data_IF_952790565938
#
_entry.id   IF_952790565938
#
_cell.length_a   1.000
_cell.length_b   1.000
_cell.length_c   1.000
_cell.angle_alpha   90.00
_cell.angle_beta   90.00
_cell.angle_gamma   90.00
#
_symmetry.space_group_name_H-M   'P 1'
#
loop_
_entity.id
_entity.type
_entity.pdbx_description
1 polymer ?
#
# COMPACT_ATOMS: atom_id res chain seq x y z
N UNK A 1 10.38 -19.96 -11.64
CA UNK A 1 9.26 -19.05 -10.20
C UNK A 1 8.97 -17.92 -10.83
N UNK A 2 8.08 -17.55 -10.41
CA UNK A 2 7.69 -16.02 -10.86
C UNK A 2 7.76 -15.37 -9.75
N UNK A 3 8.92 -13.90 -10.26
CA UNK A 3 9.55 -13.43 -9.67
C UNK A 3 9.07 -11.67 -9.79
N UNK A 4 9.50 -10.78 -9.37
CA UNK A 4 9.34 -8.92 -9.72
C UNK A 4 10.61 -8.85 -10.33
N UNK A 5 11.69 -9.42 -10.88
CA UNK A 5 13.33 -8.76 -11.67
C UNK A 5 12.83 -8.65 -13.24
N UNK A 6 12.95 -7.12 -12.85
CA UNK A 6 12.80 -6.30 -13.75
C UNK A 6 11.46 -5.84 -14.04
N UNK A 7 10.67 -6.72 -13.01
CA UNK A 7 9.33 -5.61 -13.05
C UNK A 7 8.84 -4.34 -12.81
N UNK A 8 8.31 -3.06 -13.27
CA UNK A 8 8.31 -2.07 -13.14
C UNK A 8 6.81 -1.74 -11.76
N UNK A 9 7.40 -0.84 -10.67
CA UNK A 9 6.45 -0.64 -10.21
C UNK A 9 5.99 0.86 -9.65
N UNK A 10 4.89 1.12 -10.30
CA UNK A 10 4.42 2.70 -9.75
C UNK A 10 3.98 3.09 -8.26
N UNK A 11 4.54 3.48 -7.48
CA UNK A 11 3.89 3.27 -6.12
C UNK A 11 3.53 4.80 -5.76
N UNK A 12 2.82 5.16 -4.88
CA UNK A 12 2.25 6.32 -4.24
C UNK A 12 2.43 6.18 -3.02
N UNK A 13 3.15 6.53 -1.56
CA UNK A 13 3.80 7.04 -0.69
C UNK A 13 5.17 6.23 0.09
N UNK A 14 5.42 5.83 -0.70
CA UNK A 14 6.65 4.46 -0.26
C UNK A 14 7.91 5.18 0.23
N UNK A 15 8.07 5.94 0.84
CA UNK A 15 8.95 6.74 1.32
C UNK A 15 9.41 6.21 3.17
N UNK A 16 8.23 5.83 3.23
CA UNK A 16 8.80 5.22 4.92
C UNK A 16 7.72 3.64 4.97
N UNK A 17 7.78 2.99 6.16
CA UNK A 17 6.55 1.99 6.80
C UNK A 17 6.25 1.14 5.37
N UNK A 18 5.09 0.71 5.50
CA UNK A 18 4.64 -0.42 4.64
C UNK A 18 5.04 -0.47 3.32
N UNK A 19 4.93 1.13 2.64
CA UNK A 19 5.40 0.87 1.12
C UNK A 19 6.77 0.92 1.25
N UNK A 20 7.68 1.29 1.70
CA UNK A 20 8.95 1.55 1.97
C UNK A 20 9.35 -0.25 2.39
N UNK A 21 9.10 -0.71 2.75
CA UNK A 21 9.04 -2.37 3.03
C UNK A 21 8.78 -3.32 1.91
N UNK A 22 7.80 -2.84 1.23
CA UNK A 22 6.96 -3.08 -0.02
C UNK A 22 8.37 -3.36 -1.51
N UNK A 23 8.72 -1.57 -1.32
CA UNK A 23 9.86 -1.46 -2.52
C UNK A 23 10.67 -2.12 -2.09
N UNK A 24 11.39 -2.01 -0.64
CA UNK A 24 12.61 -3.04 -0.77
C UNK A 24 12.70 -4.65 -0.89
N UNK A 25 11.33 -5.27 -0.84
CA UNK A 25 11.04 -6.67 -1.12
C UNK A 25 11.08 -6.69 -2.37
N UNK A 26 10.50 -5.80 -3.20
CA UNK A 26 10.49 -5.63 -4.83
C UNK A 26 12.04 -5.84 -5.25
N UNK A 27 12.61 -4.77 -4.71
CA UNK A 27 13.83 -4.28 -5.11
C UNK A 27 15.13 -5.72 -4.79
N UNK A 28 14.73 -6.22 -3.96
CA UNK A 28 15.63 -7.61 -3.38
C UNK A 28 15.34 -8.79 -5.02
N UNK A 29 14.66 -8.77 -5.40
CA UNK A 29 14.37 -9.39 -7.24
C UNK A 29 14.92 -8.48 -8.18
N UNK A 30 15.31 -7.48 -8.00
CA UNK A 30 16.14 -6.47 -9.28
C UNK A 30 15.04 -5.37 -9.87
N UNK A 31 13.64 -5.43 -9.21
CA UNK A 31 12.41 -4.66 -10.08
C UNK A 31 13.06 -3.29 -9.98
N UNK A 32 11.92 -2.58 -10.81
CA UNK A 32 12.40 -1.00 -10.63
C UNK A 32 11.14 -0.44 -10.05
N UNK A 33 11.62 0.37 -9.36
CA UNK A 33 10.48 1.09 -8.19
C UNK A 33 10.26 2.56 -8.37
N UNK A 34 9.47 3.17 -8.60
CA UNK A 34 8.97 4.63 -9.22
C UNK A 34 7.92 4.87 -8.14
N UNK A 35 8.91 5.99 -6.92
CA UNK A 35 7.98 6.32 -5.87
C UNK A 35 6.89 7.69 -5.87
N UNK A 36 5.68 7.94 -5.68
CA UNK A 36 5.72 9.18 -5.64
C UNK A 36 4.86 9.31 -4.73
N UNK A 37 5.78 10.71 -4.31
CA UNK A 37 5.09 11.04 -2.52
C UNK A 37 5.61 12.61 -2.80
N UNK A 38 5.17 12.70 -1.49
CA UNK A 38 5.43 14.54 -0.67
C UNK A 38 6.47 15.05 -0.21
N UNK A 39 7.33 13.76 0.08
CA UNK A 39 8.39 14.12 1.16
C UNK A 39 9.00 14.45 0.33
N UNK A 40 10.12 15.45 0.68
CA UNK A 40 10.74 15.66 -0.61
C UNK A 40 12.41 15.78 0.49
N UNK A 41 12.11 16.48 1.58
CA UNK A 41 13.10 16.99 2.63
C UNK A 41 13.00 16.46 4.10
N UNK A 42 14.03 15.90 4.76
CA UNK A 42 13.44 15.76 6.19
C UNK A 42 13.14 16.05 7.14
N UNK A 43 11.95 15.61 7.40
CA UNK A 43 10.78 16.25 8.53
C UNK A 43 11.45 15.92 10.27
N UNK A 44 11.52 16.56 11.29
CA UNK A 44 11.72 16.56 12.02
C UNK A 44 11.09 15.08 12.99
N UNK A 45 9.51 14.88 13.11
CA UNK A 45 9.08 13.64 13.41
C UNK A 45 9.01 12.86 12.63
N UNK A 46 9.08 12.41 11.28
CA UNK A 46 9.27 12.05 10.53
C UNK A 46 10.43 11.57 9.43
N UNK A 47 11.03 10.03 9.84
CA UNK A 47 12.11 9.75 9.37
C UNK A 47 11.89 9.55 7.65
N UNK A 48 12.38 9.82 6.63
CA UNK A 48 12.61 9.54 5.78
C UNK A 48 11.91 9.96 4.49
N UNK A 49 12.78 10.64 3.39
CA UNK A 49 12.36 11.19 2.00
C UNK A 49 11.76 9.99 0.76
N UNK A 50 11.72 10.45 -0.05
CA UNK A 50 11.55 9.92 -1.68
C UNK A 50 13.02 9.39 -1.94
N UNK A 51 13.67 10.62 -2.18
CA UNK A 51 15.57 10.46 -2.26
C UNK A 51 15.98 9.25 -0.93
N UNK A 52 15.74 9.33 0.30
CA UNK A 52 16.47 8.53 1.14
C UNK A 52 15.78 7.23 1.19
N UNK A 53 14.70 6.95 0.43
CA UNK A 53 13.92 5.45 -0.04
C UNK A 53 14.45 5.12 -0.82
N UNK A 54 14.32 6.08 -1.97
CA UNK A 54 15.46 5.76 -3.49
C UNK A 54 16.63 5.27 -3.36
N UNK A 55 17.63 5.52 -2.07
CA UNK A 55 18.76 4.76 -1.93
C UNK A 55 19.05 3.53 -1.23
N UNK A 56 18.16 3.45 -0.63
CA UNK A 56 17.65 2.15 0.16
C UNK A 56 17.34 0.94 -0.74
N UNK A 57 16.32 1.37 -1.89
CA UNK A 57 15.78 0.51 -2.94
C UNK A 57 16.85 0.19 -3.70
N UNK A 58 18.33 1.33 -4.32
CA UNK A 58 18.88 0.89 -4.95
C UNK A 58 20.13 -0.61 -4.01
N UNK A 59 20.21 0.10 -2.90
CA UNK A 59 21.34 -0.17 -2.25
C UNK A 59 20.51 -2.13 -1.93
N UNK A 60 19.20 -2.04 -2.07
CA UNK A 60 18.58 -3.54 -1.99
C UNK A 60 18.80 -4.16 -3.08
N UNK A 61 19.24 -3.67 -4.44
CA UNK A 61 19.53 -4.53 -5.59
C UNK A 61 18.42 -4.07 -6.87
N UNK A 62 17.28 -3.02 -6.15
CA UNK A 62 16.28 -2.55 -7.36
C UNK A 62 16.81 -1.22 -7.74
N UNK A 63 16.27 -0.50 -9.03
CA UNK A 63 16.18 0.78 -9.39
C UNK A 63 15.11 1.48 -8.71
N UNK A 64 15.54 2.71 -9.07
CA UNK A 64 14.12 3.55 -7.83
C UNK A 64 15.09 5.10 -8.86
N UNK A 65 13.18 5.10 -8.59
CA UNK A 65 12.80 6.61 -9.31
C UNK A 65 12.16 7.46 -8.16
N UNK A 66 12.82 8.28 -7.84
CA UNK A 66 11.97 9.37 -6.64
C UNK A 66 11.35 10.46 -7.37
N UNK A 67 10.10 10.19 -7.09
CA UNK A 67 9.15 11.87 -7.74
C UNK A 67 8.60 12.48 -6.71
N UNK A 68 8.77 13.85 -6.32
CA UNK A 68 8.17 14.41 -6.12
C UNK A 68 6.62 14.96 -5.90
N UNK A 69 5.58 14.72 -5.45
CA UNK A 69 4.21 14.97 -5.93
C UNK A 69 2.91 14.67 -4.90
N UNK A 70 2.01 14.98 -5.27
CA UNK A 70 1.00 14.63 -4.63
C UNK A 70 -0.14 14.30 -4.83
N UNK A 71 -0.74 12.85 -4.60
CA UNK A 71 -1.53 11.97 -5.36
C UNK A 71 -3.01 12.88 -5.61
N UNK A 72 -3.31 13.91 -4.91
CA UNK A 72 -4.20 15.13 -5.42
C UNK A 72 -4.34 15.71 -6.35
N UNK A 73 -2.92 15.97 -6.91
CA UNK A 73 -2.83 16.63 -8.15
C UNK A 73 -3.07 15.89 -9.85
N UNK A 74 -3.26 16.35 -10.30
CA UNK A 74 -3.76 15.53 -11.76
C UNK A 74 -2.77 15.52 -12.24
N UNK A 75 -1.61 16.78 -12.31
CA UNK A 75 -0.73 16.62 -13.22
C UNK A 75 0.72 16.07 -12.54
N UNK A 76 0.51 15.89 -11.37
CA UNK A 76 1.57 15.45 -10.29
C UNK A 76 1.45 13.47 -10.88
N UNK A 77 -0.19 13.41 -10.76
CA UNK A 77 -0.01 11.82 -10.88
C UNK A 77 0.28 11.42 -12.23
N UNK A 78 -0.14 12.64 -13.60
CA UNK A 78 0.65 12.43 -15.04
C UNK A 78 1.73 11.93 -15.17
N UNK A 79 2.64 12.95 -14.45
CA UNK A 79 3.93 13.30 -14.51
C UNK A 79 4.85 12.22 -14.23
N UNK A 80 3.84 11.76 -12.93
CA UNK A 80 4.51 10.26 -12.02
C UNK A 80 4.46 9.16 -13.27
N UNK A 81 3.20 8.88 -14.18
CA UNK A 81 3.42 8.11 -14.88
C UNK A 81 4.13 8.26 -16.12
N UNK A 82 4.24 9.20 -17.12
CA UNK A 82 5.12 9.86 -17.74
C UNK A 82 6.49 9.29 -17.39
N UNK A 83 6.99 9.79 -16.54
CA UNK A 83 8.12 9.77 -15.79
C UNK A 83 8.93 7.92 -15.90
N UNK A 84 7.50 7.44 -15.29
CA UNK A 84 7.99 6.06 -14.90
C UNK A 84 7.82 4.86 -16.60
N UNK A 85 7.32 5.40 -17.29
CA UNK A 85 7.29 5.09 -18.32
C UNK A 85 8.63 5.48 -19.26
N UNK A 86 8.93 6.46 -19.02
CA UNK A 86 10.05 7.10 -20.08
C UNK A 86 11.65 6.43 -19.62
N UNK A 87 11.69 6.40 -18.14
CA UNK A 87 12.62 5.70 -17.31
C UNK A 87 12.64 4.62 -17.47
N UNK A 88 11.44 3.63 -17.27
CA UNK A 88 11.67 1.82 -17.45
C UNK A 88 11.08 1.42 -18.22
N UNK A 89 10.40 2.06 -19.45
CA UNK A 89 10.01 1.61 -20.31
C UNK A 89 8.47 0.92 -20.02
N UNK A 90 8.11 0.89 -19.15
CA UNK A 90 6.39 0.62 -19.12
C UNK A 90 6.05 0.58 -17.58
N UNK A 91 4.95 0.14 -17.68
CA UNK A 91 4.26 0.33 -15.65
C UNK A 91 3.97 -1.22 -15.84
N UNK A 92 4.24 -2.50 -14.44
CA UNK A 92 3.72 -3.61 -14.92
C UNK A 92 2.92 -3.95 -13.63
N UNK A 93 3.15 -2.68 -12.15
CA UNK A 93 2.23 -2.58 -11.03
C UNK A 93 1.54 -1.15 -10.66
N UNK A 94 0.87 -1.45 -10.25
CA UNK A 94 0.62 -0.14 -9.74
C UNK A 94 -0.04 -0.35 -7.75
N UNK A 95 0.82 0.18 -6.95
CA UNK A 95 0.56 0.23 -5.52
C UNK A 95 0.34 1.41 -5.10
N UNK A 96 -1.05 1.60 -4.75
CA UNK A 96 -2.15 2.28 -3.91
C UNK A 96 -1.62 2.42 -2.40
N UNK A 97 -0.81 2.98 -1.51
CA UNK A 97 -0.32 3.16 -0.57
C UNK A 97 -0.50 4.16 0.39
N UNK A 98 -0.04 5.53 -0.65
CA UNK A 98 -0.64 7.12 -0.22
C UNK A 98 -1.90 6.76 0.64
N UNK A 99 -1.46 7.00 2.27
CA UNK A 99 -2.50 7.06 3.29
C UNK A 99 -2.76 8.36 4.43
N UNK A 100 -4.09 9.43 4.56
CA UNK A 100 -3.96 9.30 5.60
C UNK A 100 -5.02 9.44 6.38
N UNK A 101 -4.74 9.67 7.82
CA UNK A 101 -5.54 8.87 9.01
C UNK A 101 -6.10 10.05 9.76
N UNK A 102 -7.36 10.08 10.07
CA UNK A 102 -8.13 10.83 11.13
C UNK A 102 -9.05 10.02 12.23
N UNK A 103 -8.67 9.48 12.65
CA UNK A 103 -9.97 8.91 13.83
C UNK A 103 -10.41 9.25 14.59
N UNK A 104 -11.02 11.00 14.22
CA UNK A 104 -11.86 11.63 15.23
C UNK A 104 -13.59 11.00 14.68
N UNK A 105 -14.56 11.08 15.73
CA UNK A 105 -15.63 10.65 15.51
C UNK A 105 -16.36 12.07 14.41
N UNK A 106 -17.49 11.56 14.26
CA UNK A 106 -17.87 13.10 13.05
C UNK A 106 -18.37 13.78 13.62
N UNK A 107 -18.69 14.07 14.99
CA UNK A 107 -18.46 15.97 15.39
C UNK A 107 -17.15 16.35 15.89
N UNK A 108 -16.34 15.69 15.62
CA UNK A 108 -14.90 16.37 15.87
C UNK A 108 -13.75 16.03 14.46
N UNK A 109 -14.73 15.68 13.62
CA UNK A 109 -13.91 15.94 12.43
C UNK A 109 -14.18 16.89 12.06
N UNK A 110 -13.21 17.73 12.04
CA UNK A 110 -13.20 18.95 11.00
C UNK A 110 -13.05 18.34 9.38
N UNK A 111 -13.90 19.61 8.93
CA UNK A 111 -14.32 19.36 7.51
C UNK A 111 -12.99 19.17 6.35
N UNK A 112 -12.13 19.94 6.49
CA UNK A 112 -10.62 19.96 5.83
C UNK A 112 -9.74 18.22 6.67
N UNK A 113 -10.03 17.86 7.49
CA UNK A 113 -9.40 16.31 7.81
C UNK A 113 -10.38 15.42 6.47
N UNK A 114 -11.67 15.89 6.93
CA UNK A 114 -12.45 14.46 5.88
C UNK A 114 -12.27 14.80 4.56
N UNK A 115 -12.56 15.98 4.26
CA UNK A 115 -11.85 16.17 2.55
C UNK A 115 -10.06 15.72 2.37
N UNK A 116 -9.27 15.97 2.85
CA UNK A 116 -7.99 15.53 2.93
C UNK A 116 -7.99 13.90 2.79
N UNK A 117 -8.53 13.02 3.47
CA UNK A 117 -8.88 11.69 3.49
C UNK A 117 -9.43 11.40 2.45
N UNK A 118 -10.64 11.90 1.87
CA UNK A 118 -11.28 11.33 0.93
C UNK A 118 -10.53 11.73 -0.55
N UNK A 119 -9.54 13.25 -0.55
CA UNK A 119 -8.94 13.29 -1.99
C UNK A 119 -7.58 12.49 -1.84
N UNK A 120 -7.25 12.16 -0.73
CA UNK A 120 -5.42 11.46 -0.87
C UNK A 120 -5.98 9.81 -0.99
N UNK A 121 -6.87 9.21 -0.35
CA UNK A 121 -6.85 7.98 -0.33
C UNK A 121 -8.17 7.36 -1.40
N UNK A 122 -9.54 7.93 -1.56
CA UNK A 122 -10.03 7.69 -2.00
C UNK A 122 -9.99 7.76 -3.75
N UNK A 123 -9.91 9.40 -3.93
CA UNK A 123 -9.30 10.09 -5.31
C UNK A 123 -8.56 9.44 -5.93
N UNK A 124 -7.19 9.92 -4.97
CA UNK A 124 -6.09 9.36 -4.65
C UNK A 124 -5.21 7.88 -5.99
N UNK A 125 -5.91 7.56 -5.45
CA UNK A 125 -6.03 5.60 -5.49
C UNK A 125 -6.38 5.45 -7.15
N UNK A 126 -8.39 6.33 -7.63
CA UNK A 126 -8.72 5.98 -8.59
C UNK A 126 -8.04 6.76 -9.55
N UNK A 127 -7.57 8.06 -9.25
CA UNK A 127 -6.69 8.74 -10.04
C UNK A 127 -5.30 8.17 -10.59
N UNK A 128 -4.57 7.84 -10.35
CA UNK A 128 -3.43 6.96 -9.97
C UNK A 128 -3.42 5.37 -10.86
N UNK A 129 -4.43 4.89 -10.05
CA UNK A 129 -4.93 3.72 -10.97
C UNK A 129 -5.38 3.62 -12.73
N UNK A 130 -6.05 5.16 -12.48
CA UNK A 130 -7.04 5.18 -13.95
C UNK A 130 -6.07 5.62 -15.12
N UNK A 131 -5.37 6.97 -14.69
CA UNK A 131 -4.06 7.56 -15.14
C UNK A 131 -3.04 6.04 -15.84
N UNK A 132 -2.71 4.88 -14.90
CA UNK A 132 -1.96 4.11 -15.22
C UNK A 132 -2.18 2.99 -16.33
N UNK A 133 -3.70 2.39 -16.00
CA UNK A 133 -3.82 1.49 -16.96
C UNK A 133 -3.86 1.20 -18.30
N UNK A 134 -3.43 3.09 -19.01
CA UNK A 134 -3.36 2.57 -20.44
C UNK A 134 -2.08 1.91 -21.24
N UNK A 135 -1.14 1.80 -19.88
CA UNK A 135 0.01 1.60 -19.66
C UNK A 135 0.27 -0.05 -19.48
N UNK A 136 -0.55 -0.17 -18.43
CA UNK A 136 -0.91 -1.48 -18.09
C UNK A 136 -0.93 -2.88 -18.83
N UNK A 137 -2.01 -2.56 -19.46
CA UNK A 137 -2.51 -3.23 -21.09
C UNK A 137 -1.26 -3.96 -21.96
N UNK A 138 -0.36 -3.14 -21.84
CA UNK A 138 0.97 -3.97 -22.44
C UNK A 138 1.92 -4.86 -21.49
N UNK A 139 1.19 -4.52 -20.20
CA UNK A 139 2.06 -5.31 -19.08
C UNK A 139 1.94 -7.25 -19.42
N UNK A 140 2.71 -8.28 -18.93
CA UNK A 140 2.17 -9.15 -19.14
C UNK A 140 1.89 -9.86 -17.99
N UNK A 141 1.53 -9.35 -16.94
CA UNK A 141 1.21 -9.75 -15.24
C UNK A 141 0.83 -8.37 -15.10
N UNK A 142 -0.17 -7.33 -15.30
CA UNK A 142 -0.82 -6.09 -14.52
C UNK A 142 -1.38 -6.37 -13.34
N UNK A 143 -0.75 -5.70 -12.57
CA UNK A 143 -1.75 -6.25 -11.29
C UNK A 143 -2.14 -4.11 -10.62
N UNK A 144 -2.97 -4.06 -10.27
CA UNK A 144 -3.26 -3.05 -8.78
C UNK A 144 -3.23 -3.20 -7.60
N UNK A 145 -2.94 -3.17 -6.61
CA UNK A 145 -2.24 -3.33 -5.34
C UNK A 145 -3.17 -2.42 -4.40
N UNK A 146 -3.90 -1.92 -3.61
CA UNK A 146 -4.47 -1.22 -2.80
C UNK A 146 -4.17 -1.44 -1.12
N UNK A 147 -3.76 -0.86 -0.67
CA UNK A 147 -3.15 -1.32 0.92
C UNK A 147 -4.63 -0.80 1.74
N UNK A 148 -5.53 -1.35 1.61
CA UNK A 148 -7.42 -1.40 2.01
C UNK A 148 -7.81 -2.24 2.59
N UNK A 149 -8.81 -2.45 3.87
CA UNK A 149 -9.26 -3.00 4.23
C UNK A 149 -10.88 -4.29 3.39
N UNK A 150 -10.91 -5.49 3.77
CA UNK A 150 -11.97 -5.83 3.29
C UNK A 150 -13.42 -4.66 3.94
N UNK A 151 -14.43 -5.07 2.83
CA UNK A 151 -16.06 -4.48 3.86
C UNK A 151 -16.30 -5.11 4.38
N UNK A 152 -16.78 -4.65 5.85
CA UNK A 152 -16.75 -5.24 7.11
C UNK A 152 -17.83 -4.04 7.68
N UNK A 153 -19.26 -4.53 7.02
CA UNK A 153 -20.34 -3.33 7.77
C UNK A 153 -20.76 -3.28 9.30
N UNK A 154 -19.73 -4.30 9.79
CA UNK A 154 -20.49 -4.28 11.23
C UNK A 154 -20.85 -2.73 11.55
N UNK A 155 -21.75 -2.33 12.87
CA UNK A 155 -21.82 -1.20 13.10
C UNK A 155 -20.86 -0.73 14.07
N UNK A 156 -19.99 -1.71 14.68
CA UNK A 156 -18.91 -0.80 15.30
C UNK A 156 -17.55 -0.30 14.69
N UNK A 157 -17.51 -1.17 13.66
CA UNK A 157 -16.21 -0.31 12.32
C UNK A 157 -16.93 1.37 11.83
N UNK A 158 -18.42 1.31 11.46
CA UNK A 158 -19.15 1.95 10.59
C UNK A 158 -19.31 3.28 11.54
N UNK A 159 -19.09 3.09 12.80
CA UNK A 159 -19.76 4.13 14.18
C UNK A 159 -18.42 4.35 14.29
N UNK A 160 -17.59 3.60 14.62
CA UNK A 160 -16.15 4.20 15.19
C UNK A 160 -15.42 5.36 14.94
N UNK A 161 -15.18 5.32 13.71
CA UNK A 161 -14.48 6.19 12.55
C UNK A 161 -14.89 6.64 11.31
N UNK A 162 -15.99 7.12 11.29
CA UNK A 162 -16.80 6.78 10.01
C UNK A 162 -15.83 7.32 8.82
N UNK A 163 -15.62 8.93 9.16
CA UNK A 163 -14.85 9.22 8.00
C UNK A 163 -13.96 9.24 7.74
N UNK A 164 -12.91 7.94 8.24
CA UNK A 164 -11.71 7.17 7.77
C UNK A 164 -12.25 6.02 7.58
N UNK A 165 -13.24 5.18 8.19
CA UNK A 165 -14.37 3.85 7.49
C UNK A 165 -14.53 4.12 6.18
N UNK A 166 -15.15 5.92 5.17
CA UNK A 166 -15.30 5.91 4.20
C UNK A 166 -14.51 6.17 3.05
N UNK A 167 -13.22 6.87 3.99
CA UNK A 167 -12.36 6.77 2.87
C UNK A 167 -11.10 5.33 2.80
N UNK A 168 -11.35 4.46 4.02
CA UNK A 168 -10.69 3.02 3.21
C UNK A 168 -11.70 2.00 2.65
N UNK A 169 -13.00 1.88 3.07
CA UNK A 169 -13.65 1.38 2.38
C UNK A 169 -14.21 2.02 0.69
N UNK A 170 -13.94 3.08 0.74
CA UNK A 170 -13.43 4.20 -0.78
C UNK A 170 -12.47 3.64 -1.54
N UNK A 171 -11.25 2.89 -0.70
CA UNK A 171 -10.11 2.87 -1.78
C UNK A 171 -10.69 1.44 -2.09
N UNK A 172 -11.32 0.63 -1.29
CA UNK A 172 -11.45 -1.40 -1.41
C UNK A 172 -12.60 -0.79 -2.81
N UNK A 173 -13.69 -0.22 -2.82
CA UNK A 173 -14.49 -0.12 -3.86
C UNK A 173 -13.83 0.11 -5.27
N UNK A 174 -13.06 1.32 -4.99
CA UNK A 174 -12.34 1.39 -6.28
C UNK A 174 -11.37 0.19 -6.74
N UNK A 175 -10.83 -0.33 -5.93
CA UNK A 175 -10.05 -1.52 -6.62
C UNK A 175 -10.90 -2.71 -7.29
N UNK A 176 -12.02 -2.94 -6.03
CA UNK A 176 -12.79 -3.91 -6.80
C UNK A 176 -13.65 -3.46 -7.85
N UNK A 177 -13.85 -2.46 -8.06
CA UNK A 177 -14.29 -1.73 -9.66
C UNK A 177 -13.20 -2.04 -10.49
N UNK A 178 -12.30 -1.59 -10.27
CA UNK A 178 -11.27 -1.45 -11.09
C UNK A 178 -11.12 -3.37 -11.67
N UNK A 179 -11.17 -4.01 -10.48
CA UNK A 179 -10.82 -5.65 -10.94
C UNK A 179 -11.78 -6.19 -11.84
N UNK A 180 -13.27 -6.11 -11.91
CA UNK A 180 -14.47 -6.20 -12.71
C UNK A 180 -14.39 -4.96 -14.17
N UNK A 181 -13.85 -3.83 -14.19
CA UNK A 181 -13.89 -3.48 -15.21
C UNK A 181 -13.01 -3.68 -16.34
N UNK A 182 -11.97 -3.92 -15.40
CA UNK A 182 -10.57 -4.23 -16.33
C UNK A 182 -10.06 -6.04 -16.65
N UNK A 183 -11.35 -6.50 -16.31
CA UNK A 183 -10.86 -8.36 -15.90
C UNK A 183 -10.70 -9.04 -17.49
N UNK A 184 -11.46 -8.38 -18.61
CA UNK A 184 -11.49 -8.80 -19.76
C UNK A 184 -9.56 -8.55 -20.56
N UNK A 185 -9.27 -7.19 -20.13
CA UNK A 185 -7.81 -7.00 -20.34
C UNK A 185 -6.75 -7.76 -19.48
N UNK A 186 -6.93 -8.61 -18.49
CA UNK A 186 -6.38 -9.28 -17.92
C UNK A 186 -5.37 -8.70 -16.43
N UNK A 187 -6.18 -7.22 -15.91
CA UNK A 187 -5.49 -6.57 -14.89
C UNK A 187 -5.78 -6.81 -13.94
N UNK A 188 -5.13 -7.26 -12.55
CA UNK A 188 -5.93 -7.85 -12.04
C UNK A 188 -5.83 -6.31 -10.55
N UNK A 189 -6.80 -6.55 -9.97
CA UNK A 189 -6.69 -5.37 -9.13
C UNK A 189 -7.09 -5.95 -7.52
N UNK A 190 -6.31 -5.97 -6.84
CA UNK A 190 -6.92 -6.52 -5.44
C UNK A 190 -6.29 -5.33 -4.11
N UNK A 191 -7.29 -5.62 -2.64
CA UNK A 191 -6.82 -4.93 -1.56
C UNK A 191 -5.94 -5.83 -0.95
N UNK A 192 -4.90 -5.41 0.00
CA UNK A 192 -4.32 -6.23 0.91
C UNK A 192 -4.64 -5.38 2.81
N UNK A 193 -4.88 -6.46 3.71
CA UNK A 193 -5.19 -5.72 5.08
C UNK A 193 -4.36 -6.42 5.89
N UNK A 194 -3.35 -6.38 7.20
CA UNK A 194 -2.99 -6.68 7.77
C UNK A 194 -4.39 -7.23 8.91
N UNK A 195 -4.10 -8.65 10.05
CA UNK A 195 -5.03 -9.04 10.85
C UNK A 195 -4.64 -8.25 12.62
N UNK A 196 -3.15 -7.86 12.42
CA UNK A 196 -2.23 -7.22 13.45
C UNK A 196 -1.85 -5.26 12.97
N UNK A 197 -1.73 -4.72 14.06
CA UNK A 197 -1.09 -3.58 13.37
C UNK A 197 0.43 -3.92 13.03
N UNK A 198 0.13 -2.63 12.33
CA UNK A 198 1.72 -2.70 11.64
C UNK A 198 2.42 -1.57 12.30
N UNK A 199 4.05 -2.20 13.05
CA UNK A 199 5.12 -1.03 13.91
C UNK A 199 5.50 0.04 12.70
N UNK A 200 4.63 1.02 12.39
CA UNK A 200 4.69 2.35 11.92
C UNK A 200 4.64 3.80 12.35
N UNK A 201 5.41 4.77 11.54
CA UNK A 201 4.83 6.05 12.20
C UNK A 201 3.51 6.62 12.41
N UNK A 202 2.72 5.57 11.22
CA UNK A 202 1.25 5.90 11.77
C UNK A 202 0.87 5.10 13.23
N UNK A 203 1.19 4.21 13.53
CA UNK A 203 0.75 3.56 14.63
C UNK A 203 1.56 4.16 16.02
N UNK A 204 2.77 4.61 15.97
CA UNK A 204 3.39 5.30 16.97
C UNK A 204 2.49 6.63 16.97
N UNK A 205 2.38 7.56 16.41
CA UNK A 205 1.53 8.98 16.17
C UNK A 205 0.55 8.73 16.83
N UNK A 206 -0.43 8.02 16.12
CA UNK A 206 -1.96 8.04 16.06
C UNK A 206 -2.63 7.20 16.55
N UNK A 207 -2.16 5.68 17.08
CA UNK A 207 -3.07 4.43 17.56
C UNK A 207 -2.67 3.96 18.83
N UNK A 208 -1.42 4.64 19.26
CA UNK A 208 -1.38 4.01 20.83
C UNK A 208 0.05 4.01 21.33
N UNK A 209 0.77 4.60 20.42
CA UNK A 209 2.37 5.41 20.85
C UNK A 209 3.22 3.77 21.04
N UNK A 210 4.21 3.59 21.64
CA UNK A 210 5.30 2.65 22.19
C UNK A 210 4.71 1.53 22.45
N UNK A 211 3.39 1.51 23.11
CA UNK A 211 2.79 0.23 23.79
C UNK A 211 2.11 -0.20 22.26
N UNK A 212 1.52 0.03 21.29
CA UNK A 212 0.92 -0.32 20.42
C UNK A 212 2.28 -1.07 19.36
N UNK A 213 3.02 -0.34 19.23
CA UNK A 213 4.08 -0.65 18.56
C UNK A 213 4.98 -2.27 18.92
N UNK A 214 5.03 -2.44 20.39
CA UNK A 214 5.61 -2.83 20.60
C UNK A 214 4.67 -4.42 20.61
N UNK A 215 3.42 -4.29 20.35
CA UNK A 215 2.17 -5.47 19.99
C UNK A 215 2.27 -5.37 18.56
N UNK A 216 2.83 -5.52 17.76
CA UNK A 216 3.06 -4.97 16.52
C UNK A 216 3.50 -5.81 15.50
N UNK A 217 3.38 -5.99 14.45
CA UNK A 217 4.29 -7.06 13.54
C UNK A 217 4.82 -5.54 12.74
N UNK A 218 6.09 -6.14 12.13
CA UNK A 218 7.07 -5.23 11.46
C UNK A 218 6.17 -5.36 9.77
N UNK A 219 6.48 -4.41 9.46
CA UNK A 219 6.41 -3.95 7.87
C UNK A 219 6.50 -4.97 6.87
N UNK A 220 7.54 -6.10 7.24
CA UNK A 220 8.27 -6.67 6.56
C UNK A 220 6.98 -8.13 6.22
N UNK A 221 5.75 -8.26 7.06
CA UNK A 221 4.68 -9.51 6.92
C UNK A 221 4.28 -8.61 5.69
N UNK A 222 3.66 -7.72 5.37
CA UNK A 222 3.23 -6.81 4.71
C UNK A 222 3.44 -7.05 3.46
N UNK A 223 5.35 -6.75 3.26
CA UNK A 223 5.81 -6.55 2.41
C UNK A 223 5.85 -7.94 1.76
N UNK A 224 5.82 -9.13 2.52
CA UNK A 224 6.06 -10.60 2.07
C UNK A 224 4.72 -10.93 1.32
N UNK A 225 3.94 -10.77 2.26
CA UNK A 225 1.92 -11.24 1.52
C UNK A 225 2.41 -10.15 0.50
N UNK A 226 2.53 -8.80 -0.08
CA UNK A 226 2.46 -8.30 -1.11
C UNK A 226 3.21 -8.98 -2.42
N UNK A 227 4.48 -9.41 -2.07
CA UNK A 227 4.99 -9.91 -3.00
C UNK A 227 4.28 -11.28 -2.97
N UNK A 228 3.79 -11.90 -2.57
CA UNK A 228 3.07 -12.98 -3.20
C UNK A 228 1.78 -13.69 -3.55
N UNK A 229 0.93 -11.80 -3.51
CA UNK A 229 -0.16 -11.39 -4.53
C UNK A 229 0.45 -11.08 -5.98
N UNK A 230 1.52 -10.38 -5.91
CA UNK A 230 1.99 -9.36 -7.16
C UNK A 230 3.07 -10.50 -8.25
N UNK A 231 3.33 -11.52 -7.55
CA UNK A 231 4.35 -12.97 -8.88
C UNK A 231 2.49 -13.68 -9.24
N UNK A 232 1.56 -14.05 -8.67
CA UNK A 232 0.61 -14.84 -8.73
C UNK A 232 -0.16 -13.86 -10.25
N UNK A 233 -0.63 -15.17 -11.12
CA UNK A 233 -1.46 -14.66 -12.42
C UNK A 233 -2.47 -14.18 -12.16
N UNK A 234 -2.25 -12.14 -13.08
CA UNK A 234 -3.23 -11.44 -12.82
C UNK A 234 -4.77 -11.93 -13.59
N UNK A 235 -5.00 -12.95 -14.46
CA UNK A 235 -5.82 -13.09 -15.13
C UNK A 235 -6.94 -13.97 -14.12
N UNK A 236 -5.83 -15.05 -12.84
CA UNK A 236 -6.79 -15.84 -12.59
C UNK A 236 -7.10 -15.07 -10.61
N UNK A 237 -6.08 -14.29 -10.49
CA UNK A 237 -5.69 -13.99 -9.27
C UNK A 237 -6.26 -12.29 -8.81
N UNK A 238 -7.70 -11.69 -8.96
CA UNK A 238 -8.35 -10.63 -8.85
C UNK A 238 -9.69 -10.74 -8.81
N UNK A 239 -10.02 -9.14 -7.91
CA UNK A 239 -10.94 -9.00 -7.27
C UNK A 239 -11.57 -9.26 -6.25
N UNK A 240 -10.23 -9.71 -5.04
CA UNK A 240 -10.08 -10.16 -4.29
C UNK A 240 -9.93 -8.75 -2.86
N UNK A 241 -10.47 -8.98 -1.73
CA UNK A 241 -10.17 -8.19 -0.21
C UNK A 241 -9.03 -9.26 0.57
N UNK A 242 -8.28 -9.18 0.37
CA UNK A 242 -7.35 -10.35 1.04
C UNK A 242 -6.63 -9.48 2.43
N UNK A 243 -6.26 -10.87 3.20
CA UNK A 243 -5.62 -10.88 4.46
C UNK A 243 -4.09 -11.14 4.29
N UNK A 244 -3.21 -10.40 5.13
CA UNK A 244 -1.46 -10.63 5.15
C UNK A 244 -1.57 -11.74 5.29
N UNK A 245 -1.86 -11.93 6.74
CA UNK A 245 -1.98 -13.59 6.89
C UNK A 245 -2.19 -14.62 6.48
N UNK A 246 -3.10 -14.55 5.41
CA UNK A 246 -4.17 -15.28 5.08
C UNK A 246 -3.12 -15.97 3.53
N UNK A 247 -2.89 -14.88 2.95
CA UNK A 247 -2.12 -15.03 1.33
C UNK A 247 -0.60 -15.63 1.97
N UNK A 248 0.01 -15.51 3.10
CA UNK A 248 0.98 -16.01 3.35
C UNK A 248 1.04 -17.30 4.10
N UNK A 249 -0.26 -17.58 4.62
CA UNK A 249 -0.80 -19.20 5.05
C UNK A 249 -0.79 -19.96 4.01
N UNK A 250 -1.27 -19.83 2.47
CA UNK A 250 -1.58 -19.66 1.15
C UNK A 250 -0.46 -20.40 0.45
N UNK A 251 0.69 -19.37 1.01
CA UNK A 251 2.26 -19.56 0.43
C UNK A 251 3.08 -20.07 0.81
N UNK A 252 2.39 -21.00 2.15
CA UNK A 252 2.95 -22.13 2.89
C UNK A 252 3.72 -21.36 4.31
N UNK A 253 3.83 -20.45 4.65
CA UNK A 253 4.22 -19.41 5.25
C UNK A 253 3.17 -19.15 6.90
N UNK A 254 3.73 -20.20 7.82
CA UNK A 254 2.75 -20.40 8.29
C UNK A 254 3.55 -20.29 10.45
N UNK A 255 4.41 -20.11 10.15
CA UNK A 255 4.98 -19.23 11.38
C UNK A 255 5.13 -17.48 11.53
N UNK A 256 4.62 -16.19 11.90
CA UNK A 256 4.89 -15.20 12.11
C UNK A 256 5.71 -14.92 12.83
N UNK A 257 6.36 -15.66 13.86
CA UNK A 257 6.80 -15.18 15.00
C UNK A 257 8.16 -14.05 14.60
N UNK A 258 8.71 -14.76 13.52
CA UNK A 258 9.72 -13.54 13.18
C UNK A 258 9.60 -11.93 12.61
N UNK A 259 7.82 -11.93 12.41
CA UNK A 259 7.85 -10.53 12.29
C UNK A 259 6.95 -9.83 13.56
N UNK A 260 7.34 -10.45 14.58
CA UNK A 260 6.70 -9.23 15.83
C UNK A 260 7.90 -8.51 16.21
N UNK A 261 7.19 -6.84 16.07
CA UNK A 261 8.04 -6.24 16.66
C UNK A 261 9.07 -6.16 17.59
N UNK A 262 8.40 -6.72 18.53
CA UNK A 262 9.14 -7.43 19.65
C UNK A 262 9.57 -8.18 19.74
N UNK A 263 10.68 -8.92 19.62
CA UNK A 263 10.93 -10.63 18.93
C UNK A 263 10.63 -11.14 20.47
N UNK A 264 10.01 -12.44 20.50
CA UNK A 264 9.19 -13.02 21.62
C UNK A 264 7.58 -13.29 21.36
N UNK A 265 7.47 -11.73 21.05
CA UNK A 265 5.76 -11.59 21.16
C UNK A 265 5.08 -12.38 21.05
N UNK A 266 4.13 -13.59 21.75
CA UNK A 266 3.44 -14.23 21.32
C UNK A 266 2.02 -13.87 20.38
N UNK A 267 1.40 -14.50 19.39
CA UNK A 267 0.46 -13.49 18.76
C UNK A 267 -0.82 -13.19 19.43
N UNK A 268 -1.24 -13.85 20.86
CA UNK A 268 -2.27 -13.68 21.58
C UNK A 268 -1.84 -11.96 22.12
N UNK A 269 -0.82 -11.67 22.00
CA UNK A 269 -0.27 -10.26 22.49
C UNK A 269 -0.32 -9.38 21.65
N UNK A 270 0.07 -9.54 20.68
CA UNK A 270 -0.38 -8.44 19.31
C UNK A 270 -1.87 -8.06 19.54
N UNK A 271 -1.56 -6.41 18.94
CA UNK A 271 -3.17 -5.78 18.70
C UNK A 271 -3.58 -5.99 17.60
N UNK A 272 -4.64 -6.18 17.71
CA UNK A 272 -5.68 -6.83 16.14
C UNK A 272 -5.53 -5.06 15.76
N UNK A 273 -5.72 -5.16 14.41
CA UNK A 273 -6.00 -4.08 13.49
C UNK A 273 -7.15 -3.83 13.14
N UNK A 274 -7.90 -2.46 12.82
CA UNK A 274 -9.17 -2.14 13.43
C UNK A 274 -9.68 -2.38 11.10
N UNK A 275 -11.40 -3.14 11.26
CA UNK A 275 -11.90 -3.58 10.31
C UNK A 275 -12.33 -4.81 10.14
N UNK A 276 -11.70 -6.07 10.95
CA UNK A 276 -11.82 -6.93 11.49
C UNK A 276 -12.44 -7.63 12.43
#
# INVERSE_FOLDING_TARGET
MNNLAGKTILMSGGSRGIGLAIALRAAADGANIALLAKTDSPHPKLEGTVHSAAEQIRAAGGNALPIVGDVRNDDDITEAVLKTQGEFGGIDIVINNASVIDLSRSLQLAAKKYDLMQDVNVRGTFMLSQAAVPILRDAENPHILSLSPPLNLDPKWLGAYTGYTLAKYGMTMVTLGFAAEFAKEGIAANTLWPRTTIATAAVQNLLGGDMVMAASRTPEIYADAAYEVLIRPSREYTGQSLIVEDVLTDAGITDFSRYAAVPGTPDDRLFPDIFL
#
